data_IF_722551022022
#
_entry.id   IF_722551022022
#
_cell.length_a   1.000
_cell.length_b   1.000
_cell.length_c   1.000
_cell.angle_alpha   90.00
_cell.angle_beta   90.00
_cell.angle_gamma   90.00
#
_symmetry.space_group_name_H-M   'P 1'
#
loop_
_entity.id
_entity.type
_entity.pdbx_description
1 polymer ?
#
# COMPACT_ATOMS: atom_id res chain seq x y z
N UNK A 1 -5.26 24.07 -15.53
CA UNK A 1 -5.56 23.02 -14.81
C UNK A 1 -5.52 23.56 -13.27
N UNK A 2 -6.49 23.16 -12.39
CA UNK A 2 -6.84 23.78 -11.70
C UNK A 2 -5.74 22.86 -10.49
N UNK A 3 -4.95 23.82 -9.68
CA UNK A 3 -3.69 23.15 -8.77
C UNK A 3 -3.96 23.13 -7.47
N UNK A 4 -5.72 23.04 -7.11
CA UNK A 4 -5.75 23.18 -5.52
C UNK A 4 -6.15 21.73 -5.68
N UNK A 5 -5.30 21.38 -4.29
CA UNK A 5 -5.46 20.02 -3.58
C UNK A 5 -6.74 19.91 -3.09
N UNK A 6 -7.59 19.23 -3.71
CA UNK A 6 -8.22 18.37 -3.65
C UNK A 6 -8.83 17.58 -1.70
N UNK A 7 -9.83 18.30 -1.25
CA UNK A 7 -10.19 18.09 0.15
C UNK A 7 -10.97 16.69 -0.71
N UNK A 8 -10.70 15.37 0.10
CA UNK A 8 -11.75 14.58 -0.40
C UNK A 8 -12.51 13.91 0.91
N UNK A 9 -13.42 13.77 0.85
CA UNK A 9 -14.67 13.06 1.41
C UNK A 9 -13.93 11.78 2.74
N UNK A 10 -14.28 12.04 3.71
CA UNK A 10 -14.31 10.70 4.50
C UNK A 10 -15.54 9.90 4.92
N UNK A 11 -15.60 8.48 4.20
CA UNK A 11 -17.01 8.25 5.19
C UNK A 11 -17.02 7.56 6.31
N UNK A 12 -17.73 7.71 7.02
CA UNK A 12 -17.87 6.54 8.11
C UNK A 12 -18.67 5.98 8.38
N UNK A 13 -18.68 4.82 7.51
CA UNK A 13 -19.81 3.83 7.71
C UNK A 13 -20.20 2.55 8.69
N UNK A 14 -21.62 2.62 8.67
CA UNK A 14 -21.54 1.97 10.33
C UNK A 14 -23.07 1.31 9.77
N UNK A 15 -22.43 0.34 9.99
CA UNK A 15 -23.52 -1.04 9.33
C UNK A 15 -23.19 -2.40 10.58
N UNK A 16 -24.67 -3.14 10.89
CA UNK A 16 -24.64 -4.65 11.41
C UNK A 16 -23.81 -5.00 11.01
N UNK A 17 -22.77 -6.04 11.50
CA UNK A 17 -22.32 -7.33 11.31
C UNK A 17 -22.97 -7.94 9.98
N UNK A 18 -22.38 -8.21 8.69
CA UNK A 18 -23.06 -9.33 7.80
C UNK A 18 -24.88 -8.31 7.33
N UNK A 19 -24.61 -6.83 7.84
CA UNK A 19 -25.77 -6.46 6.60
C UNK A 19 -25.35 -6.51 5.35
N UNK A 20 -26.96 -7.19 4.88
CA UNK A 20 -27.16 -6.91 3.38
C UNK A 20 -27.46 -8.86 3.82
N UNK A 21 -27.09 -9.59 4.17
CA UNK A 21 -27.03 -10.84 4.15
C UNK A 21 -27.99 -11.09 4.96
N UNK A 22 -27.97 -12.82 4.94
CA UNK A 22 -29.61 -13.49 5.96
C UNK A 22 -29.46 -13.31 7.27
N UNK A 23 -30.70 -12.73 8.10
CA UNK A 23 -30.88 -12.27 9.06
C UNK A 23 -31.02 -13.73 10.27
N UNK A 24 -31.06 -14.55 9.47
CA UNK A 24 -31.14 -15.86 10.04
C UNK A 24 -30.88 -17.31 9.70
N UNK A 25 -29.71 -18.04 9.97
CA UNK A 25 -30.19 -19.51 8.85
C UNK A 25 -30.02 -20.52 10.22
N UNK A 26 -31.36 -21.33 10.37
CA UNK A 26 -31.01 -22.86 10.83
C UNK A 26 -32.25 -22.04 12.48
N UNK A 27 -32.58 -21.11 12.50
CA UNK A 27 -33.34 -20.65 13.65
C UNK A 27 -31.91 -19.71 14.40
N UNK A 28 -30.71 -20.03 14.07
CA UNK A 28 -30.32 -18.73 14.56
C UNK A 28 -29.87 -17.69 14.38
N UNK A 29 -29.43 -16.48 14.89
CA UNK A 29 -28.94 -14.79 14.39
C UNK A 29 -27.82 -15.22 13.62
N UNK A 30 -27.90 -14.43 12.47
CA UNK A 30 -26.29 -14.45 11.74
C UNK A 30 -25.95 -13.03 11.54
N UNK A 31 -27.13 -12.05 10.99
CA UNK A 31 -26.86 -10.87 11.75
C UNK A 31 -26.48 -9.45 12.86
N UNK A 32 -25.14 -9.48 12.73
CA UNK A 32 -25.12 -8.52 14.07
C UNK A 32 -24.46 -9.47 15.35
N UNK A 33 -23.86 -10.66 14.21
CA UNK A 33 -23.51 -12.02 15.77
C UNK A 33 -22.23 -12.25 14.69
N UNK A 34 -21.11 -13.01 15.81
CA UNK A 34 -20.28 -13.89 15.02
C UNK A 34 -20.11 -14.44 13.93
N UNK A 35 -21.64 -15.32 13.68
CA UNK A 35 -21.65 -16.22 13.01
C UNK A 35 -21.73 -15.46 11.58
N UNK A 36 -22.10 -14.18 11.33
CA UNK A 36 -21.40 -13.25 9.87
C UNK A 36 -20.12 -13.43 9.48
N UNK A 37 -19.10 -13.38 10.63
CA UNK A 37 -17.91 -13.30 10.31
C UNK A 37 -17.31 -14.59 9.33
N UNK A 38 -17.52 -15.30 9.20
CA UNK A 38 -17.37 -16.57 8.25
C UNK A 38 -18.51 -16.93 7.50
N UNK A 39 -18.34 -18.15 6.61
CA UNK A 39 -19.49 -18.12 5.77
C UNK A 39 -20.38 -18.22 6.03
N UNK A 40 -21.61 -17.35 6.04
CA UNK A 40 -22.95 -17.46 7.27
C UNK A 40 -23.78 -18.82 6.25
N UNK A 41 -23.80 -19.11 5.31
CA UNK A 41 -24.49 -20.37 4.93
C UNK A 41 -23.84 -21.41 4.58
N UNK A 42 -23.46 -22.96 5.24
CA UNK A 42 -22.88 -23.59 4.68
C UNK A 42 -23.50 -24.38 3.32
N UNK A 43 -22.69 -25.13 3.06
CA UNK A 43 -23.26 -26.31 1.49
C UNK A 43 -22.52 -27.12 1.92
N UNK A 44 -22.26 -27.87 2.57
CA UNK A 44 -21.67 -29.59 2.57
C UNK A 44 -23.37 -30.19 3.07
N UNK A 45 -23.52 -31.39 3.99
CA UNK A 45 -24.43 -31.70 4.29
C UNK A 45 -25.99 -31.05 4.13
N UNK A 46 -26.11 -29.93 4.36
CA UNK A 46 -27.25 -29.02 4.22
C UNK A 46 -27.70 -28.56 3.11
N UNK A 47 -26.79 -29.24 2.03
CA UNK A 47 -26.88 -28.24 0.50
C UNK A 47 -28.16 -27.74 0.26
N UNK A 48 -29.19 -28.73 0.54
CA UNK A 48 -30.73 -28.96 -0.10
C UNK A 48 -31.41 -28.07 0.44
N UNK A 49 -30.99 -27.68 1.68
CA UNK A 49 -31.67 -27.00 2.66
C UNK A 49 -31.84 -25.31 2.75
N UNK A 50 -30.07 -25.30 2.38
CA UNK A 50 -29.22 -24.07 2.57
C UNK A 50 -29.21 -23.05 1.36
N UNK A 51 -29.19 -23.96 -0.11
CA UNK A 51 -29.06 -23.45 -1.20
C UNK A 51 -30.83 -22.25 -1.66
N UNK A 52 -31.82 -22.44 -1.37
CA UNK A 52 -32.60 -21.76 -1.54
C UNK A 52 -32.45 -20.56 -0.86
N UNK A 53 -31.85 -20.53 0.56
CA UNK A 53 -31.32 -19.66 1.18
C UNK A 53 -30.60 -18.78 0.48
N UNK A 54 -29.62 -19.15 0.43
CA UNK A 54 -28.53 -18.39 -0.91
C UNK A 54 -29.00 -17.81 -2.07
N UNK A 55 -29.55 -19.27 -2.42
CA UNK A 55 -30.45 -17.93 -3.67
C UNK A 55 -31.25 -16.88 -3.39
N UNK A 56 -31.96 -16.71 -2.96
CA UNK A 56 -32.95 -15.52 -2.36
C UNK A 56 -32.41 -14.41 -1.73
N UNK A 57 -30.87 -14.91 -1.30
CA UNK A 57 -29.96 -13.84 -0.29
C UNK A 57 -29.14 -12.88 -1.98
N UNK A 58 -28.56 -13.49 -2.73
CA UNK A 58 -28.61 -13.40 -3.94
C UNK A 58 -29.02 -12.41 -4.77
N UNK A 59 -30.29 -13.28 -5.05
CA UNK A 59 -31.49 -12.04 -5.80
C UNK A 59 -32.03 -11.21 -5.11
N UNK A 60 -31.13 -11.04 -4.19
CA UNK A 60 -31.94 -9.41 -3.13
C UNK A 60 -31.04 -8.80 -3.68
N UNK A 61 -30.19 -8.75 -3.96
CA UNK A 61 -29.19 -7.76 -4.97
C UNK A 61 -29.56 -7.19 -6.20
N UNK A 62 -30.52 -8.18 -6.55
CA UNK A 62 -30.51 -7.20 -8.43
C UNK A 62 -30.35 -7.66 -9.09
N UNK A 63 -29.28 -8.27 -9.90
CA UNK A 63 -28.21 -9.07 -10.37
C UNK A 63 -28.44 -8.26 -11.96
N UNK A 64 -30.05 -8.82 -12.41
CA UNK A 64 -30.47 -8.71 -13.51
C UNK A 64 -30.78 -7.59 -13.82
N UNK A 65 -30.63 -6.03 -13.04
CA UNK A 65 -30.64 -4.76 -13.18
C UNK A 65 -28.91 -4.33 -13.34
N UNK A 66 -27.93 -5.10 -13.39
CA UNK A 66 -26.70 -5.08 -13.48
C UNK A 66 -26.15 -5.38 -14.73
N UNK A 67 -26.67 -6.71 -14.76
CA UNK A 67 -25.96 -7.73 -16.03
C UNK A 67 -27.24 -8.10 -16.69
N UNK A 68 -26.68 -8.78 -18.43
CA UNK A 68 -27.83 -9.12 -19.26
C UNK A 68 -27.91 -10.65 -18.86
N UNK A 69 -28.53 -11.26 -19.61
CA UNK A 69 -28.41 -12.64 -19.43
C UNK A 69 -27.19 -13.58 -19.76
N UNK A 70 -26.37 -12.53 -20.63
CA UNK A 70 -24.56 -13.34 -20.68
C UNK A 70 -23.93 -13.13 -19.82
N UNK A 71 -24.30 -12.19 -18.54
CA UNK A 71 -23.75 -12.08 -17.94
C UNK A 71 -22.70 -10.73 -17.51
N UNK A 72 -22.96 -9.71 -18.89
CA UNK A 72 -21.91 -8.90 -19.14
C UNK A 72 -22.73 -7.67 -18.84
N UNK A 73 -22.13 -6.72 -18.02
CA UNK A 73 -23.01 -5.46 -17.78
C UNK A 73 -23.29 -4.63 -18.40
N UNK A 74 -24.49 -4.56 -18.04
CA UNK A 74 -25.31 -3.40 -18.67
C UNK A 74 -24.53 -1.83 -18.85
N UNK A 75 -25.11 -1.11 -20.30
CA UNK A 75 -24.58 0.10 -20.78
C UNK A 75 -24.76 1.04 -19.87
N UNK A 76 -25.39 1.34 -17.96
CA UNK A 76 -25.11 1.86 -17.74
C UNK A 76 -23.57 1.68 -16.85
N UNK A 77 -23.54 0.67 -16.60
CA UNK A 77 -22.70 0.11 -15.88
C UNK A 77 -21.14 0.63 -16.46
N UNK A 78 -20.92 -0.01 -17.77
CA UNK A 78 -19.79 0.56 -18.60
C UNK A 78 -19.63 2.02 -19.11
N UNK A 79 -20.70 2.74 -19.35
CA UNK A 79 -20.65 4.37 -19.09
C UNK A 79 -19.43 4.86 -18.03
N UNK A 80 -19.47 4.04 -16.99
CA UNK A 80 -18.76 4.66 -15.91
C UNK A 80 -17.26 4.16 -16.17
N UNK A 81 -17.25 3.06 -16.46
CA UNK A 81 -15.53 2.29 -16.71
C UNK A 81 -15.00 3.24 -17.45
N UNK A 82 -13.83 4.03 -16.59
CA UNK A 82 -12.61 4.90 -17.29
C UNK A 82 -12.19 4.23 -18.79
N UNK A 83 -11.75 5.32 -19.73
CA UNK A 83 -11.53 5.13 -21.07
C UNK A 83 -10.23 5.93 -21.17
N UNK A 84 -9.31 5.26 -22.26
CA UNK A 84 -7.99 5.19 -22.58
C UNK A 84 -7.06 5.66 -21.27
N UNK A 85 -6.10 6.59 -21.45
CA UNK A 85 -5.39 6.70 -20.30
C UNK A 85 -6.04 6.67 -18.44
N UNK A 86 -7.17 6.96 -18.41
CA UNK A 86 -7.81 7.42 -16.99
C UNK A 86 -8.22 5.36 -16.53
N UNK A 87 -7.71 4.47 -17.58
CA UNK A 87 -7.41 3.24 -17.11
C UNK A 87 -6.56 2.98 -15.95
N UNK A 88 -6.56 2.07 -15.27
CA UNK A 88 -5.53 2.51 -14.10
C UNK A 88 -4.76 1.63 -15.00
N UNK A 89 -4.79 0.62 -15.24
CA UNK A 89 -3.67 -0.43 -16.32
C UNK A 89 -2.96 0.53 -17.28
N UNK A 90 -3.62 1.32 -17.79
CA UNK A 90 -3.23 2.17 -18.69
C UNK A 90 -2.78 3.79 -18.38
N UNK A 91 -2.99 4.13 -17.35
CA UNK A 91 -2.27 5.45 -16.60
C UNK A 91 -0.59 5.30 -16.75
N UNK A 92 -0.33 6.30 -17.27
CA UNK A 92 1.05 6.66 -17.56
C UNK A 92 2.00 6.18 -16.08
N UNK A 93 1.20 6.62 -14.95
CA UNK A 93 1.96 6.82 -13.39
C UNK A 93 1.76 5.41 -12.60
N UNK A 94 0.47 4.56 -13.17
CA UNK A 94 0.53 3.03 -12.74
C UNK A 94 0.85 1.70 -13.12
N UNK A 95 1.52 2.07 -14.56
CA UNK A 95 1.88 0.66 -15.15
C UNK A 95 3.26 0.79 -15.37
N UNK A 96 4.19 1.52 -14.74
CA UNK A 96 5.32 1.52 -14.59
C UNK A 96 6.40 1.80 -15.79
N UNK A 97 5.57 2.01 -17.43
CA UNK A 97 6.25 1.53 -18.40
C UNK A 97 7.07 3.35 -18.37
N UNK A 98 6.56 4.63 -18.08
CA UNK A 98 7.20 5.54 -18.39
C UNK A 98 7.60 6.62 -17.35
N UNK A 99 7.61 5.68 -16.12
CA UNK A 99 8.57 6.08 -15.18
C UNK A 99 9.96 5.14 -15.07
N UNK A 100 9.79 4.28 -16.01
CA UNK A 100 10.87 3.38 -15.65
C UNK A 100 12.23 4.23 -15.73
N UNK A 101 13.55 4.49 -15.12
CA UNK A 101 14.55 5.37 -15.55
C UNK A 101 15.39 4.13 -14.32
N UNK A 102 16.82 3.74 -14.85
CA UNK A 102 17.88 3.09 -14.73
C UNK A 102 18.37 3.90 -12.81
N UNK A 103 17.87 3.05 -11.92
CA UNK A 103 18.72 4.03 -10.50
C UNK A 103 20.07 3.94 -10.94
N UNK A 104 20.47 5.03 -10.26
CA UNK A 104 22.09 5.19 -10.62
C UNK A 104 23.15 5.12 -9.01
N UNK A 105 23.33 4.32 -8.73
CA UNK A 105 24.41 3.43 -7.40
C UNK A 105 25.65 3.88 -7.68
N UNK A 106 26.21 4.42 -6.34
CA UNK A 106 27.58 4.44 -6.33
C UNK A 106 28.44 3.06 -6.06
N UNK A 107 29.54 3.05 -6.27
CA UNK A 107 30.25 1.51 -5.97
C UNK A 107 30.50 1.00 -5.09
N UNK A 108 29.78 0.70 -4.33
CA UNK A 108 29.73 -0.41 -3.15
C UNK A 108 30.89 -0.88 -2.89
N UNK A 109 32.17 -1.09 -3.41
CA UNK A 109 33.93 -1.22 -2.80
C UNK A 109 34.12 0.15 -2.13
N UNK A 110 33.34 1.59 -2.29
CA UNK A 110 33.95 2.81 -1.56
C UNK A 110 33.35 2.89 -0.26
N UNK A 111 32.59 2.04 0.19
CA UNK A 111 31.80 1.78 1.43
C UNK A 111 32.51 0.01 2.49
N UNK A 112 33.45 -0.26 1.80
CA UNK A 112 34.35 -1.55 2.54
C UNK A 112 34.99 -0.91 3.96
N UNK A 113 34.41 -1.35 5.07
CA UNK A 113 35.21 -1.55 6.11
C UNK A 113 36.93 -1.62 5.71
N UNK A 114 38.27 -1.63 5.88
CA UNK A 114 39.01 -2.08 5.93
C UNK A 114 39.08 -3.04 7.44
N UNK A 115 40.21 -4.13 7.71
CA UNK A 115 39.90 -5.01 8.61
C UNK A 115 41.43 -5.58 8.53
N UNK A 116 42.28 -4.62 9.00
CA UNK A 116 43.88 -5.67 9.06
C UNK A 116 44.08 -6.69 9.48
N UNK A 117 43.26 -7.16 10.78
CA UNK A 117 43.11 -8.54 10.99
C UNK A 117 41.79 -8.62 12.19
N UNK A 118 41.45 -9.93 11.93
CA UNK A 118 40.60 -10.33 12.92
C UNK A 118 40.17 -9.94 14.37
N UNK A 119 39.26 -9.39 14.25
CA UNK A 119 38.93 -8.55 15.98
C UNK A 119 39.87 -7.82 16.23
N UNK A 120 40.47 -6.58 15.08
CA UNK A 120 41.10 -5.15 15.12
C UNK A 120 39.73 -4.55 15.20
N UNK A 121 38.65 -4.61 14.51
CA UNK A 121 38.09 -3.25 13.65
C UNK A 121 36.41 -3.58 14.43
N UNK A 122 35.69 -2.91 15.58
CA UNK A 122 34.42 -2.94 15.20
C UNK A 122 33.83 -2.25 14.11
N UNK A 123 32.92 -2.40 13.24
CA UNK A 123 32.04 -2.20 12.39
C UNK A 123 30.18 -2.21 12.46
N UNK A 124 29.63 -1.29 12.04
CA UNK A 124 27.51 -1.92 11.96
C UNK A 124 27.97 -1.57 10.72
N UNK A 125 27.32 -3.12 9.96
CA UNK A 125 26.37 -3.06 8.87
C UNK A 125 25.54 -2.41 8.27
N UNK A 126 24.75 -2.46 9.13
CA UNK A 126 23.52 -0.93 8.93
C UNK A 126 24.00 0.30 8.95
N UNK A 127 24.83 1.22 9.64
CA UNK A 127 25.55 2.10 9.26
C UNK A 127 25.83 2.35 7.92
N UNK A 128 26.72 1.59 7.76
CA UNK A 128 27.65 1.29 6.56
C UNK A 128 26.34 1.53 5.39
N UNK A 129 25.66 0.58 5.09
CA UNK A 129 24.42 0.68 4.28
C UNK A 129 23.83 2.03 4.31
N UNK A 130 23.69 2.61 5.73
CA UNK A 130 23.08 3.92 6.10
C UNK A 130 23.98 5.01 4.81
N UNK A 131 24.97 4.98 4.97
CA UNK A 131 25.82 5.70 4.11
C UNK A 131 25.58 5.58 2.40
N UNK A 132 25.46 4.43 2.42
CA UNK A 132 25.27 3.91 0.89
C UNK A 132 23.71 4.56 0.38
N UNK A 133 22.94 4.04 1.28
CA UNK A 133 21.41 4.16 0.56
C UNK A 133 21.32 6.15 0.34
N UNK A 134 22.00 6.50 1.60
CA UNK A 134 22.31 8.44 1.45
C UNK A 134 22.86 8.80 0.42
N UNK A 135 23.80 8.30 -0.12
CA UNK A 135 23.95 8.36 -1.56
C UNK A 135 23.40 7.95 -3.03
N UNK A 136 22.80 7.03 -2.52
CA UNK A 136 21.67 6.99 -3.53
C UNK A 136 20.87 7.53 -3.79
N UNK A 137 20.39 8.20 -2.71
CA UNK A 137 19.17 9.19 -2.72
C UNK A 137 19.94 10.00 -3.55
N UNK A 138 20.82 10.66 -2.92
CA UNK A 138 21.34 11.98 -3.58
C UNK A 138 22.19 11.81 -5.08
N UNK A 139 22.69 11.02 -5.52
CA UNK A 139 22.35 11.15 -6.99
C UNK A 139 21.10 10.77 -7.64
N UNK A 140 20.03 9.95 -7.46
CA UNK A 140 18.76 9.88 -7.87
C UNK A 140 17.55 11.11 -7.42
N UNK A 141 18.28 12.57 -6.75
CA UNK A 141 17.35 13.70 -6.11
C UNK A 141 16.56 14.09 -7.81
N UNK A 142 17.30 14.38 -8.84
CA UNK A 142 16.38 15.00 -10.07
C UNK A 142 15.49 13.98 -10.51
N UNK A 143 15.98 12.49 -10.81
CA UNK A 143 15.28 11.61 -11.48
C UNK A 143 14.09 11.56 -10.13
N UNK A 144 14.21 11.47 -8.53
CA UNK A 144 13.03 11.50 -7.72
C UNK A 144 12.69 9.84 -8.18
N UNK A 145 13.31 8.95 -8.52
CA UNK A 145 12.92 7.72 -8.78
C UNK A 145 13.80 6.45 -7.74
N UNK A 146 13.97 7.08 -6.71
CA UNK A 146 14.22 5.90 -5.33
C UNK A 146 13.68 6.60 -4.08
N UNK A 147 13.11 5.61 -3.04
CA UNK A 147 12.37 6.12 -2.01
C UNK A 147 12.84 5.08 -1.24
N UNK A 148 12.64 5.32 0.23
CA UNK A 148 12.81 4.11 1.69
C UNK A 148 11.58 4.57 1.90
N UNK A 149 11.54 3.05 2.55
CA UNK A 149 9.90 2.50 3.44
C UNK A 149 10.13 1.99 4.88
N UNK A 150 9.69 2.32 5.72
CA UNK A 150 10.02 1.76 7.18
C UNK A 150 8.93 2.05 7.98
N UNK A 151 8.28 1.02 8.85
CA UNK A 151 7.63 1.41 9.91
C UNK A 151 8.07 2.19 11.48
N UNK A 152 8.58 3.00 11.13
CA UNK A 152 9.06 3.77 12.50
C UNK A 152 10.54 3.43 12.74
N UNK A 153 11.41 2.50 12.04
CA UNK A 153 12.10 1.74 12.55
C UNK A 153 13.50 2.18 12.24
N UNK A 154 14.15 3.37 11.28
CA UNK A 154 15.30 3.83 10.25
C UNK A 154 16.12 4.11 11.32
N UNK A 155 16.24 4.78 12.16
CA UNK A 155 16.81 5.04 13.27
C UNK A 155 17.63 4.07 13.76
N UNK A 156 16.45 2.56 14.34
CA UNK A 156 16.70 1.54 15.21
C UNK A 156 17.57 0.73 14.05
N UNK A 157 17.05 0.99 13.35
CA UNK A 157 17.65 0.22 11.99
C UNK A 157 19.38 0.39 11.34
N UNK A 158 19.91 1.56 12.30
CA UNK A 158 21.44 2.27 11.85
C UNK A 158 20.92 3.42 10.71
N UNK A 159 20.23 3.91 9.87
CA UNK A 159 20.04 3.99 8.64
C UNK A 159 19.95 5.53 8.90
N UNK A 160 20.27 6.27 9.90
CA UNK A 160 20.34 7.74 10.06
C UNK A 160 21.15 8.44 8.84
N UNK A 161 22.27 7.67 8.64
CA UNK A 161 22.96 8.91 7.50
C UNK A 161 22.66 8.80 6.17
N UNK A 162 21.07 8.50 5.77
CA UNK A 162 20.77 8.97 4.89
C UNK A 162 19.64 10.10 4.86
N UNK A 163 19.39 10.60 6.16
CA UNK A 163 19.17 11.61 6.67
C UNK A 163 19.91 12.98 6.61
N UNK A 164 20.73 12.69 5.63
CA UNK A 164 21.58 13.88 5.81
C UNK A 164 21.59 15.09 4.70
N UNK A 165 20.86 13.86 3.72
CA UNK A 165 20.70 14.31 2.27
C UNK A 165 18.97 14.33 1.78
N UNK A 166 18.24 14.01 3.02
CA UNK A 166 16.55 13.86 2.74
C UNK A 166 16.23 14.08 4.15
N UNK A 167 14.46 14.26 3.87
CA UNK A 167 13.85 14.07 5.21
C UNK A 167 12.62 12.96 5.47
N UNK A 168 12.58 12.47 6.41
CA UNK A 168 11.16 11.77 6.34
C UNK A 168 10.12 12.64 6.50
N UNK A 169 9.27 11.76 5.42
CA UNK A 169 8.01 12.21 5.13
C UNK A 169 6.73 12.58 5.71
N UNK A 170 6.25 13.76 6.36
CA UNK A 170 5.79 14.46 7.30
C UNK A 170 4.47 15.59 6.82
N UNK A 171 3.11 14.25 6.90
CA UNK A 171 1.97 15.54 6.09
C UNK A 171 1.47 16.17 7.25
N UNK A 172 1.49 16.03 8.73
CA UNK A 172 0.72 16.45 9.72
C UNK A 172 2.36 17.87 10.15
N UNK A 173 1.33 18.78 11.38
CA UNK A 173 2.03 19.58 11.67
C UNK A 173 3.20 19.19 12.55
N UNK A 174 4.40 19.66 12.67
CA UNK A 174 5.77 19.27 12.64
C UNK A 174 5.62 20.25 14.44
N UNK A 175 6.63 19.13 15.11
CA UNK A 175 6.19 19.92 16.28
C UNK A 175 7.77 20.22 16.84
N UNK A 176 7.76 20.44 18.05
CA UNK A 176 9.27 21.27 18.32
C UNK A 176 9.80 19.78 19.15
N UNK A 177 11.44 19.80 18.69
CA UNK A 177 11.89 18.40 18.94
C UNK A 177 11.77 17.20 17.41
N UNK A 178 11.18 17.43 16.89
CA UNK A 178 10.97 16.69 15.67
C UNK A 178 12.39 16.44 14.87
N UNK A 179 12.64 15.02 14.68
CA UNK A 179 14.00 14.87 14.23
C UNK A 179 13.69 14.20 12.73
N UNK A 180 14.61 14.58 11.92
CA UNK A 180 14.30 14.59 10.65
C UNK A 180 13.25 14.48 9.32
N UNK A 181 12.28 15.10 10.26
CA UNK A 181 10.79 14.94 9.63
C UNK A 181 10.49 16.30 8.57
N UNK A 182 9.81 16.17 7.45
CA UNK A 182 9.42 17.53 7.02
C UNK A 182 8.66 17.12 5.40
N UNK A 183 7.82 18.12 5.11
CA UNK A 183 6.50 17.75 4.22
C UNK A 183 6.77 17.29 2.80
N UNK A 184 8.22 17.08 2.70
CA UNK A 184 8.79 16.64 1.61
C UNK A 184 9.77 15.46 1.84
N UNK A 185 10.09 14.83 1.07
CA UNK A 185 11.67 13.89 1.64
C UNK A 185 11.58 12.41 0.52
N UNK A 186 12.60 12.03 0.31
CA UNK A 186 12.58 10.61 0.07
C UNK A 186 12.34 9.34 1.05
N UNK A 187 12.18 9.18 2.51
CA UNK A 187 12.02 8.41 3.63
C UNK A 187 10.41 8.35 3.36
N UNK A 188 9.83 7.36 3.75
CA UNK A 188 8.24 7.35 4.44
C UNK A 188 8.44 6.08 5.17
N UNK A 189 8.99 6.70 6.57
CA UNK A 189 8.87 6.38 8.35
C UNK A 189 8.62 6.65 8.93
N UNK A 190 7.28 6.79 9.29
CA UNK A 190 6.24 7.35 9.90
C UNK A 190 5.21 6.78 10.72
N UNK A 191 5.24 5.47 10.19
CA UNK A 191 3.80 4.53 10.47
C UNK A 191 4.35 3.07 11.01
N UNK A 192 3.74 2.76 12.26
CA UNK A 192 3.95 1.24 12.75
C UNK A 192 3.38 0.33 11.83
N UNK A 193 3.62 -0.01 11.10
CA UNK A 193 2.74 -0.72 10.20
C UNK A 193 3.86 -1.01 8.81
N UNK A 194 3.81 -2.73 9.32
CA UNK A 194 5.22 -3.10 8.34
C UNK A 194 4.18 -3.45 6.91
N UNK A 195 2.91 -4.12 6.79
CA UNK A 195 2.24 -4.50 6.29
C UNK A 195 1.63 -2.59 4.98
N UNK A 196 1.42 -1.70 5.74
CA UNK A 196 1.31 -0.55 5.19
C UNK A 196 2.43 -0.16 4.41
N UNK A 197 3.39 -0.32 4.86
CA UNK A 197 4.92 0.24 4.09
C UNK A 197 5.33 -0.73 2.81
N UNK A 198 4.96 -2.11 3.26
CA UNK A 198 5.28 -2.68 2.05
C UNK A 198 4.13 -2.28 1.05
N UNK A 199 2.44 -1.90 1.10
CA UNK A 199 1.80 -1.47 -0.01
C UNK A 199 2.32 -0.51 -0.38
N UNK A 200 2.57 0.67 -0.11
CA UNK A 200 3.38 2.05 -0.71
C UNK A 200 4.46 1.37 -0.93
N UNK A 201 5.50 0.19 -0.96
CA UNK A 201 6.50 0.19 -1.92
C UNK A 201 6.13 -0.47 -2.70
N UNK A 202 5.56 -1.73 -2.96
CA UNK A 202 4.67 -2.30 -3.90
C UNK A 202 3.88 -1.08 -4.98
N UNK A 203 3.36 -0.18 -4.58
CA UNK A 203 3.05 1.03 -5.71
C UNK A 203 3.78 1.43 -5.91
N UNK A 204 4.32 1.98 -5.44
CA UNK A 204 5.71 2.96 -5.95
C UNK A 204 6.65 1.90 -7.00
N UNK A 205 7.11 0.40 -7.25
CA UNK A 205 7.55 -0.03 -7.74
C UNK A 205 7.19 -0.55 -9.26
N UNK A 206 5.33 -0.63 -8.97
CA UNK A 206 4.34 -0.82 -9.80
C UNK A 206 4.63 1.02 -10.74
N UNK A 207 4.93 1.78 -9.88
CA UNK A 207 5.00 3.24 -11.29
C UNK A 207 6.55 2.79 -12.02
N UNK A 208 7.65 1.44 -11.89
CA UNK A 208 8.68 1.47 -12.16
C UNK A 208 9.78 2.53 -12.09
N UNK A 209 9.70 2.67 -10.47
CA UNK A 209 10.66 3.22 -9.40
C UNK A 209 11.04 2.18 -9.04
N UNK A 210 12.34 2.58 -8.18
CA UNK A 210 12.93 2.25 -7.43
C UNK A 210 12.54 2.30 -5.64
N UNK A 211 13.03 1.14 -5.13
CA UNK A 211 12.63 1.24 -3.66
C UNK A 211 13.23 0.27 -2.55
N UNK A 212 13.23 0.71 -1.68
CA UNK A 212 14.28 -0.21 -0.47
C UNK A 212 13.25 0.04 0.62
N UNK A 213 12.95 -1.27 1.54
CA UNK A 213 12.28 -1.53 2.86
C UNK A 213 12.79 -1.69 3.78
N UNK A 214 12.85 -1.56 5.17
CA UNK A 214 13.33 -1.63 5.95
C UNK A 214 12.47 -2.24 7.22
N UNK A 215 12.64 -2.60 8.09
CA UNK A 215 12.09 -3.52 9.27
C UNK A 215 13.07 -4.31 9.94
#
# INVERSE_FOLDING_TARGET
GDTTRPRWPMIVFRSPKGWTGPKEVDGNPVEDCFRAHQVPISMGPDTEKHLPILEQWLRSYHPEELFDEEGRPVDLLRSFAPKGDRRMGANPHANGGLLLRDLRTPDFRDYGVEVPAPGEVEAQDMLVLGAFVRDVIRDNADAKNFRVFGPDESKSNRLTPMFETTSRVWNADLAEGDEYLGHSGRVMDSMLSEHMCEGWLEGYLLTGRHGFFNS
#
